data_IF_722200544727
#
_entry.id   IF_722200544727
#
_cell.length_a   1.000
_cell.length_b   1.000
_cell.length_c   1.000
_cell.angle_alpha   90.00
_cell.angle_beta   90.00
_cell.angle_gamma   90.00
#
_symmetry.space_group_name_H-M   'P 1'
#
loop_
_entity.id
_entity.type
_entity.pdbx_description
1 polymer ?
#
# COMPACT_ATOMS: atom_id res chain seq x y z
N UNK A 1 31.40 -13.82 32.81
CA UNK A 1 30.85 -14.47 32.00
C UNK A 1 29.63 -13.85 31.45
N UNK A 2 30.13 -12.94 30.19
CA UNK A 2 29.20 -11.49 29.95
C UNK A 2 28.12 -12.39 29.01
N UNK A 3 26.76 -12.63 29.63
CA UNK A 3 25.76 -12.61 29.02
C UNK A 3 25.75 -11.95 27.46
N UNK A 4 25.81 -12.91 26.21
CA UNK A 4 25.59 -12.18 24.94
C UNK A 4 23.86 -12.13 24.80
N UNK A 5 23.27 -10.27 25.49
CA UNK A 5 22.06 -10.50 24.94
C UNK A 5 21.91 -10.77 23.52
N UNK A 6 21.65 -11.76 23.13
CA UNK A 6 21.21 -11.56 21.69
C UNK A 6 20.08 -11.84 21.64
N UNK A 7 19.58 -10.20 22.12
CA UNK A 7 18.23 -9.71 21.25
C UNK A 7 18.61 -8.66 19.74
N UNK A 8 18.81 -10.20 18.90
CA UNK A 8 18.42 -9.77 17.55
C UNK A 8 17.17 -9.90 17.57
N UNK A 9 16.71 -8.79 17.26
CA UNK A 9 15.41 -8.60 17.03
C UNK A 9 14.50 -10.14 16.53
N UNK A 10 13.58 -10.91 16.34
CA UNK A 10 13.56 -11.98 15.80
C UNK A 10 13.00 -12.17 14.07
N UNK A 11 12.83 -10.81 13.40
CA UNK A 11 12.84 -11.09 12.38
C UNK A 11 14.22 -10.49 11.40
N UNK A 12 15.42 -10.78 12.05
CA UNK A 12 16.92 -10.97 11.22
C UNK A 12 17.23 -12.38 11.58
N UNK A 13 16.80 -12.58 12.54
CA UNK A 13 17.29 -14.11 12.83
C UNK A 13 16.47 -14.95 11.40
N UNK A 14 15.07 -14.36 10.86
CA UNK A 14 14.41 -15.57 9.67
C UNK A 14 14.67 -15.24 8.35
N UNK A 15 15.62 -13.85 8.07
CA UNK A 15 15.43 -14.20 6.56
C UNK A 15 13.96 -13.63 5.53
N UNK A 16 13.31 -13.36 6.88
CA UNK A 16 11.85 -13.68 5.50
C UNK A 16 11.29 -12.39 5.60
N UNK A 17 11.34 -11.13 6.77
CA UNK A 17 11.36 -10.04 6.89
C UNK A 17 11.95 -9.24 7.40
N UNK A 18 13.00 -8.39 6.61
CA UNK A 18 13.73 -7.55 6.87
C UNK A 18 13.38 -6.18 7.60
N UNK A 19 11.84 -6.03 7.76
CA UNK A 19 11.30 -5.02 8.09
C UNK A 19 11.00 -5.38 9.41
N UNK A 20 10.28 -3.95 10.45
CA UNK A 20 10.68 -3.99 11.97
C UNK A 20 9.47 -4.49 12.24
N UNK A 21 8.47 -4.48 11.36
CA UNK A 21 6.78 -4.50 11.38
C UNK A 21 6.42 -6.04 11.55
N UNK A 22 5.51 -6.26 12.48
CA UNK A 22 4.32 -7.47 13.04
C UNK A 22 3.78 -7.59 11.66
N UNK A 23 3.04 -6.20 11.49
CA UNK A 23 1.32 -6.72 10.81
C UNK A 23 1.41 -5.50 9.96
N UNK A 24 0.78 -5.42 8.90
CA UNK A 24 -0.01 -4.56 8.46
C UNK A 24 -1.54 -4.46 7.87
N UNK A 25 -2.41 -3.72 7.84
CA UNK A 25 -3.54 -4.06 6.91
C UNK A 25 -4.16 -3.14 6.39
N UNK A 26 -4.71 -3.07 5.45
CA UNK A 26 -5.56 -1.65 4.80
C UNK A 26 -6.58 -1.24 5.34
N UNK A 27 -6.39 -0.15 5.82
CA UNK A 27 -7.95 0.34 6.67
C UNK A 27 -8.80 1.13 5.78
N UNK A 28 -8.74 1.87 4.79
CA UNK A 28 -9.17 2.58 3.84
C UNK A 28 -8.70 2.66 2.48
N UNK A 29 -9.51 2.59 1.45
CA UNK A 29 -9.24 2.96 -0.22
C UNK A 29 -10.35 3.81 -0.39
N UNK A 30 -9.57 4.87 -1.16
CA UNK A 30 -10.70 5.54 -2.55
C UNK A 30 -11.26 4.55 -3.84
N UNK A 31 -12.50 4.63 -3.32
CA UNK A 31 -13.23 4.05 -4.33
C UNK A 31 -14.50 5.05 -5.27
N UNK A 32 -13.47 6.19 -5.23
CA UNK A 32 -14.51 7.82 -5.57
C UNK A 32 -14.05 8.04 -6.79
N UNK A 33 -12.57 7.97 -6.74
CA UNK A 33 -12.17 8.86 -7.76
C UNK A 33 -11.92 8.32 -8.95
N UNK A 34 -11.91 8.79 -10.03
CA UNK A 34 -12.40 7.47 -11.11
C UNK A 34 -10.58 8.02 -11.81
N UNK A 35 -10.74 7.05 -12.54
CA UNK A 35 -9.03 6.97 -13.44
C UNK A 35 -9.38 7.14 -14.84
N UNK A 36 -10.17 6.29 -15.47
CA UNK A 36 -10.43 6.01 -16.70
C UNK A 36 -11.85 6.72 -16.93
N UNK A 37 -11.86 7.94 -17.72
CA UNK A 37 -13.02 8.68 -17.68
C UNK A 37 -14.12 8.06 -18.90
N UNK A 38 -15.38 7.76 -18.84
CA UNK A 38 -16.40 6.97 -19.74
C UNK A 38 -16.12 7.36 -21.05
N UNK A 39 -15.91 8.88 -21.14
CA UNK A 39 -15.26 8.93 -22.78
C UNK A 39 -14.46 7.92 -23.48
N UNK A 40 -13.13 7.91 -22.50
CA UNK A 40 -11.66 7.02 -23.34
C UNK A 40 -12.60 5.44 -23.32
N UNK A 41 -13.07 4.89 -22.31
CA UNK A 41 -13.83 3.57 -22.07
C UNK A 41 -14.66 3.41 -23.30
N UNK A 42 -15.97 4.23 -23.47
CA UNK A 42 -16.45 4.07 -24.70
C UNK A 42 -15.90 4.74 -26.35
N UNK A 43 -15.41 5.12 -25.86
CA UNK A 43 -13.93 5.11 -27.08
C UNK A 43 -12.83 4.26 -27.78
N UNK A 44 -13.04 3.42 -26.02
CA UNK A 44 -12.05 2.17 -26.72
C UNK A 44 -12.39 0.99 -26.95
N UNK A 45 -13.86 1.28 -26.79
CA UNK A 45 -14.85 -0.23 -27.00
C UNK A 45 -15.53 0.04 -27.93
N UNK A 46 -15.35 1.41 -28.59
CA UNK A 46 -16.67 1.41 -29.52
C UNK A 46 -17.87 1.40 -29.47
N UNK A 47 -18.47 2.02 -27.98
CA UNK A 47 -19.78 2.41 -28.09
C UNK A 47 -19.89 3.73 -27.93
N UNK A 48 -20.01 3.85 -29.03
CA UNK A 48 -20.50 5.76 -29.55
C UNK A 48 -21.98 5.19 -29.15
N UNK A 49 -22.81 6.90 -28.59
CA UNK A 49 -23.76 7.04 -28.33
C UNK A 49 -24.66 6.21 -27.63
N UNK A 50 -23.78 5.03 -26.97
CA UNK A 50 -24.64 3.95 -26.25
C UNK A 50 -24.80 4.42 -24.44
N UNK A 51 -25.31 5.07 -23.90
CA UNK A 51 -25.35 5.42 -22.81
C UNK A 51 -25.92 4.20 -21.44
N UNK A 52 -26.38 3.45 -22.19
CA UNK A 52 -27.22 2.04 -21.28
C UNK A 52 -26.08 1.07 -20.56
N UNK A 53 -25.33 1.48 -20.63
CA UNK A 53 -24.05 0.39 -19.74
C UNK A 53 -23.19 1.54 -18.96
N UNK A 54 -23.08 2.41 -18.82
CA UNK A 54 -22.31 3.59 -18.32
C UNK A 54 -22.43 3.40 -16.70
N UNK A 55 -23.72 2.78 -16.42
CA UNK A 55 -23.01 2.40 -14.88
C UNK A 55 -22.17 1.03 -14.38
N UNK A 56 -22.53 0.57 -15.39
CA UNK A 56 -21.77 -0.86 -15.36
C UNK A 56 -19.99 -0.90 -16.19
N UNK A 57 -19.94 0.34 -16.93
CA UNK A 57 -18.45 0.85 -17.21
C UNK A 57 -18.04 1.42 -15.89
N UNK A 58 -18.44 2.07 -15.31
CA UNK A 58 -17.71 2.74 -13.97
C UNK A 58 -17.35 1.55 -12.90
N UNK A 59 -18.07 0.99 -12.73
CA UNK A 59 -17.91 -0.30 -12.02
C UNK A 59 -17.05 -0.98 -12.42
N UNK A 60 -17.33 -1.31 -13.81
CA UNK A 60 -15.82 -2.18 -14.53
C UNK A 60 -14.48 -0.97 -14.17
N UNK A 61 -14.80 -0.05 -14.19
CA UNK A 61 -13.13 0.64 -14.44
C UNK A 61 -13.08 1.14 -13.03
N UNK A 62 -13.39 0.40 -12.11
CA UNK A 62 -13.04 0.26 -10.56
C UNK A 62 -12.78 -0.56 -9.99
N UNK A 63 -13.03 -1.69 -10.92
CA UNK A 63 -12.72 -2.88 -10.62
C UNK A 63 -11.29 -3.27 -11.57
N UNK A 64 -10.52 -2.66 -12.67
CA UNK A 64 -9.61 -2.93 -13.37
C UNK A 64 -8.85 -2.24 -12.71
N UNK A 65 -8.56 -0.52 -12.27
CA UNK A 65 -7.93 0.16 -10.97
C UNK A 65 -7.52 -0.83 -10.07
N UNK A 66 -8.37 -1.45 -9.09
CA UNK A 66 -7.84 -2.52 -8.31
C UNK A 66 -7.17 -3.36 -8.52
N UNK A 67 -7.38 -4.06 -9.79
CA UNK A 67 -6.77 -5.41 -10.38
C UNK A 67 -5.48 -4.42 -10.87
N UNK A 68 -5.12 -3.55 -11.24
CA UNK A 68 -3.72 -2.91 -11.45
C UNK A 68 -3.14 -2.67 -10.78
N UNK A 69 -3.68 -2.19 -9.49
CA UNK A 69 -2.74 -1.13 -8.00
C UNK A 69 -2.63 -2.36 -7.44
N UNK A 70 -3.32 -3.90 -7.35
CA UNK A 70 -3.26 -4.90 -6.59
C UNK A 70 -1.85 -5.72 -7.59
N UNK A 71 -1.91 -5.72 -8.62
CA UNK A 71 -0.83 -6.30 -9.85
C UNK A 71 0.87 -5.43 -9.49
N UNK A 72 0.49 -4.14 -9.64
CA UNK A 72 1.40 -3.27 -9.27
C UNK A 72 2.42 -3.76 -7.93
N UNK A 73 1.44 -3.62 -6.80
CA UNK A 73 1.83 -4.18 -5.31
C UNK A 73 1.74 -2.59 -4.83
N UNK A 74 1.17 -0.97 -5.54
CA UNK A 74 1.26 -0.04 -5.19
C UNK A 74 0.10 0.98 -5.00
N UNK A 75 -0.26 1.76 -4.19
CA UNK A 75 -1.65 2.61 -3.87
C UNK A 75 -1.51 3.80 -4.88
N UNK A 76 -2.03 3.68 -5.74
CA UNK A 76 -2.21 4.77 -7.40
C UNK A 76 -2.81 5.62 -6.63
N UNK A 77 -3.88 5.14 -5.71
CA UNK A 77 -4.85 6.22 -5.42
C UNK A 77 -4.73 6.43 -3.75
N UNK A 78 -5.46 6.97 -3.13
CA UNK A 78 -5.27 7.35 -1.79
C UNK A 78 -6.05 6.31 -0.99
N UNK A 79 -4.82 5.61 -0.01
CA UNK A 79 -5.22 4.29 0.74
C UNK A 79 -4.19 4.76 2.01
N UNK A 80 -5.26 4.42 3.25
CA UNK A 80 -5.03 4.37 4.31
C UNK A 80 -4.34 3.06 4.76
N UNK A 81 -3.14 2.91 5.78
CA UNK A 81 -2.32 1.63 5.94
C UNK A 81 -2.61 1.78 7.66
N UNK A 82 -2.25 1.22 8.47
CA UNK A 82 -2.20 0.66 9.71
C UNK A 82 -1.28 -0.50 9.79
N UNK A 83 0.33 -0.20 10.57
CA UNK A 83 1.09 -0.83 10.58
C UNK A 83 1.18 -1.04 12.14
N UNK A 84 1.44 -2.59 12.61
CA UNK A 84 1.89 -2.55 14.17
C UNK A 84 3.09 -3.28 13.91
N UNK A 85 3.89 -2.38 15.58
CA UNK A 85 5.58 -3.04 15.68
C UNK A 85 5.33 -3.53 17.25
N UNK A 86 6.08 -4.58 17.14
CA UNK A 86 6.32 -5.47 18.50
C UNK A 86 7.23 -4.53 19.52
N UNK A 87 7.05 -4.57 20.55
CA UNK A 87 7.93 -3.63 21.90
C UNK A 87 8.99 -4.09 20.77
N UNK A 88 10.09 -2.83 21.11
CA UNK A 88 11.10 -2.63 20.64
C UNK A 88 12.36 -3.18 21.81
N UNK A 89 11.49 -3.19 23.39
CA UNK A 89 12.47 -3.53 24.19
C UNK A 89 13.16 -2.05 24.57
N UNK A 90 13.96 -1.90 25.92
CA UNK A 90 14.29 -0.54 26.75
C UNK A 90 15.45 -0.42 26.38
N UNK A 91 16.19 -0.13 25.06
CA UNK A 91 17.86 -0.54 24.68
C UNK A 91 17.72 0.68 23.63
N UNK A 92 16.49 0.91 23.23
CA UNK A 92 16.72 2.29 21.83
C UNK A 92 16.38 3.28 21.96
N UNK A 93 17.29 4.40 21.75
CA UNK A 93 17.11 5.45 21.95
C UNK A 93 16.79 6.51 20.81
N UNK A 94 16.76 5.79 19.75
CA UNK A 94 16.09 5.86 18.12
C UNK A 94 15.52 5.24 18.02
N UNK A 95 14.08 5.36 17.52
CA UNK A 95 12.97 4.28 16.88
C UNK A 95 12.73 4.57 15.91
N UNK A 96 12.99 3.55 14.61
CA UNK A 96 12.79 3.77 13.32
C UNK A 96 11.44 2.31 13.28
N UNK A 97 11.08 2.98 12.41
CA UNK A 97 9.47 2.31 11.97
C UNK A 97 9.54 2.21 10.82
N UNK A 98 9.59 1.39 10.21
CA UNK A 98 9.74 0.71 8.62
C UNK A 98 8.26 0.89 8.22
N UNK A 99 7.82 1.69 7.48
CA UNK A 99 6.60 1.20 6.67
C UNK A 99 6.80 0.40 5.62
N UNK A 100 6.07 -0.57 5.17
CA UNK A 100 5.62 -1.30 4.11
C UNK A 100 5.76 -0.64 2.64
N UNK A 101 6.65 -1.63 2.05
CA UNK A 101 6.90 -0.93 0.18
C UNK A 101 5.69 -0.84 -0.19
N UNK A 102 4.96 0.46 -0.51
CA UNK A 102 4.02 0.54 -1.36
C UNK A 102 4.31 1.51 -2.26
N UNK A 103 5.39 0.89 -3.23
CA UNK A 103 5.93 1.57 -4.49
C UNK A 103 6.17 2.57 -4.79
N UNK A 104 6.34 3.42 -3.50
CA UNK A 104 6.61 5.45 -3.58
C UNK A 104 8.01 5.56 -4.24
N UNK A 105 9.37 4.38 -4.23
CA UNK A 105 10.32 4.79 -4.63
C UNK A 105 10.76 5.15 -5.99
N UNK A 106 10.50 4.31 -6.56
CA UNK A 106 10.35 3.74 -7.51
C UNK A 106 10.55 5.59 -8.66
N UNK A 107 9.73 5.78 -8.43
CA UNK A 107 9.38 7.53 -9.28
C UNK A 107 9.41 8.49 -8.50
N UNK A 108 10.32 8.52 -7.54
CA UNK A 108 10.67 9.93 -6.72
C UNK A 108 9.75 10.55 -6.02
N UNK A 109 8.78 10.47 -5.70
CA UNK A 109 7.29 10.99 -4.74
C UNK A 109 6.88 10.49 -4.08
N UNK A 110 7.17 10.43 -2.96
CA UNK A 110 6.59 10.32 -1.32
C UNK A 110 5.48 10.85 -1.24
N UNK A 111 4.69 9.81 -1.88
CA UNK A 111 2.93 10.35 -1.46
C UNK A 111 2.73 9.78 0.00
N UNK A 112 3.41 9.55 0.67
CA UNK A 112 2.90 8.80 1.97
C UNK A 112 3.17 10.54 3.11
N UNK A 113 1.90 10.78 3.92
CA UNK A 113 1.41 10.94 4.64
C UNK A 113 1.58 10.68 6.24
N UNK A 114 2.59 10.59 6.69
CA UNK A 114 1.75 9.76 8.58
C UNK A 114 0.78 10.75 9.42
N UNK A 115 -0.33 9.79 9.02
CA UNK A 115 -1.41 10.66 9.95
C UNK A 115 -1.37 10.65 11.36
N UNK A 116 -1.08 9.36 12.12
CA UNK A 116 -1.09 9.24 13.42
C UNK A 116 0.41 8.37 13.85
N UNK A 117 0.71 8.58 15.08
CA UNK A 117 1.80 7.64 15.61
C UNK A 117 0.96 7.17 16.80
N UNK A 118 0.75 6.03 17.50
CA UNK A 118 -0.18 5.60 18.61
C UNK A 118 0.68 4.99 18.94
N UNK A 119 0.69 4.66 20.56
CA UNK A 119 1.34 3.35 21.54
C UNK A 119 0.60 2.96 22.70
N UNK A 120 0.40 2.05 23.11
CA UNK A 120 -0.01 1.53 24.36
C UNK A 120 0.56 1.74 25.85
N UNK A 121 0.47 1.98 26.18
CA UNK A 121 0.95 2.51 27.80
C UNK A 121 0.77 1.45 28.68
N UNK A 122 2.01 1.17 29.57
CA UNK A 122 2.12 -0.03 30.55
C UNK A 122 1.07 -0.38 30.94
N UNK A 123 -0.05 0.65 31.30
CA UNK A 123 -1.28 0.59 32.44
C UNK A 123 -2.58 0.95 31.61
N UNK A 124 -2.29 0.96 29.99
CA UNK A 124 -3.48 1.68 29.19
C UNK A 124 -4.23 0.36 28.42
N UNK A 125 -5.12 0.45 28.09
CA UNK A 125 -6.05 -0.29 27.14
C UNK A 125 -6.41 0.55 25.25
N UNK A 126 -5.93 2.18 26.22
CA UNK A 126 -6.58 2.68 25.28
C UNK A 126 -5.27 3.54 24.72
N UNK A 127 -4.84 3.51 23.74
CA UNK A 127 -3.38 3.94 22.70
C UNK A 127 -3.55 5.15 22.84
N UNK A 128 -1.94 6.08 23.38
CA UNK A 128 -2.37 7.21 23.49
C UNK A 128 -1.38 7.63 22.44
N UNK A 129 -1.76 8.71 21.73
CA UNK A 129 -0.98 9.59 20.79
C UNK A 129 0.22 10.43 21.04
N UNK A 130 1.10 9.60 19.85
CA UNK A 130 2.13 10.81 20.04
C UNK A 130 2.58 11.66 19.47
N UNK A 131 3.22 12.76 19.87
CA UNK A 131 2.51 14.30 19.08
C UNK A 131 3.16 14.31 17.99
N UNK A 132 2.85 15.23 17.09
CA UNK A 132 3.48 14.94 15.64
C UNK A 132 5.16 16.16 16.01
N UNK A 133 5.31 16.44 16.59
CA UNK A 133 6.56 17.17 16.71
C UNK A 133 7.91 16.16 17.41
N UNK A 134 7.19 14.91 17.89
CA UNK A 134 8.16 13.71 18.56
C UNK A 134 8.23 12.62 17.33
N UNK A 135 7.87 12.48 16.37
CA UNK A 135 7.67 12.06 15.03
C UNK A 135 8.30 12.61 13.78
N UNK A 136 9.13 12.33 12.52
CA UNK A 136 9.37 12.34 11.29
C UNK A 136 8.81 11.54 10.50
N UNK A 137 8.64 11.57 9.17
CA UNK A 137 8.71 10.58 8.12
C UNK A 137 10.02 10.69 7.40
N UNK A 138 11.07 9.64 7.26
CA UNK A 138 12.48 9.82 6.22
C UNK A 138 12.00 9.19 5.06
N UNK A 139 11.55 9.66 3.84
CA UNK A 139 11.52 9.42 2.62
C UNK A 139 12.30 8.75 2.14
N UNK A 140 13.31 8.49 2.61
CA UNK A 140 15.05 7.60 1.63
C UNK A 140 14.78 6.65 2.18
N UNK A 141 14.18 6.05 3.78
CA UNK A 141 13.99 4.82 4.13
C UNK A 141 12.78 4.35 4.16
N UNK A 142 11.86 5.12 3.82
CA UNK A 142 10.52 5.01 4.01
C UNK A 142 10.08 4.46 5.06
N UNK A 143 10.66 5.06 6.17
CA UNK A 143 10.29 4.81 7.58
C UNK A 143 9.71 6.11 8.71
N UNK A 144 8.98 6.11 9.51
CA UNK A 144 8.76 6.74 10.49
C UNK A 144 9.97 7.22 11.50
N UNK A 145 10.86 7.98 12.11
CA UNK A 145 11.43 8.25 12.85
C UNK A 145 11.07 9.30 14.55
N UNK A 146 10.97 7.94 15.37
CA UNK A 146 10.18 8.69 16.72
C UNK A 146 11.87 9.42 17.18
N UNK A 147 11.55 11.24 17.28
CA UNK A 147 12.28 11.84 18.35
C UNK A 147 12.42 11.86 19.44
N UNK A 148 11.43 11.11 19.95
CA UNK A 148 11.44 10.84 21.79
C UNK A 148 11.31 9.56 21.56
N UNK A 149 12.03 9.25 23.08
CA UNK A 149 11.69 7.86 23.79
C UNK A 149 10.43 7.39 24.16
N UNK A 150 9.91 6.30 23.96
CA UNK A 150 8.23 6.16 24.43
C UNK A 150 8.55 5.64 25.72
N UNK A 151 8.11 6.21 26.87
CA UNK A 151 7.99 5.52 27.57
C UNK A 151 6.69 4.35 28.40
N UNK A 152 7.40 3.82 29.11
CA UNK A 152 6.23 2.74 29.53
C UNK A 152 5.21 2.26 28.73
N UNK A 153 6.16 1.44 27.47
CA UNK A 153 5.21 0.89 26.46
C UNK A 153 5.13 -0.71 27.30
N UNK A 154 3.45 -0.95 26.66
CA UNK A 154 2.92 -2.04 27.21
C UNK A 154 3.84 -3.46 26.91
N UNK A 155 3.97 -4.34 28.32
CA UNK A 155 4.67 -5.84 27.41
C UNK A 155 3.45 -6.62 27.81
N UNK A 156 1.59 -6.63 27.88
CA UNK A 156 1.00 -7.24 27.61
C UNK A 156 0.32 -7.32 26.64
N UNK A 157 0.29 -6.07 26.09
CA UNK A 157 0.17 -6.06 24.61
C UNK A 157 1.14 -6.51 23.23
N UNK A 158 0.84 -7.65 22.51
CA UNK A 158 1.68 -8.23 21.34
C UNK A 158 2.37 -7.04 20.20
N UNK A 159 1.62 -6.04 20.29
CA UNK A 159 2.28 -4.92 19.29
C UNK A 159 1.48 -3.98 19.41
N UNK A 160 2.50 -3.21 20.89
CA UNK A 160 1.69 -1.97 21.36
C UNK A 160 2.19 -0.57 20.68
N UNK A 161 2.80 -0.73 19.51
CA UNK A 161 2.96 0.45 18.46
C UNK A 161 2.37 0.06 17.46
N UNK A 162 1.83 1.42 17.11
CA UNK A 162 0.57 1.59 15.81
C UNK A 162 0.99 2.82 15.00
N UNK A 163 1.42 2.64 13.91
CA UNK A 163 1.30 3.64 12.76
C UNK A 163 0.44 3.70 11.66
N UNK A 164 -0.58 4.69 11.86
CA UNK A 164 -1.93 4.78 10.69
C UNK A 164 -1.06 6.41 9.70
N UNK A 165 -0.62 6.02 8.65
CA UNK A 165 -0.43 6.31 6.88
C UNK A 165 -1.38 6.67 6.30
N UNK A 166 -1.43 7.40 5.03
CA UNK A 166 -2.14 7.43 4.14
C UNK A 166 -1.02 6.97 2.46
N UNK A 167 -0.88 6.80 1.71
CA UNK A 167 -0.37 7.04 0.45
C UNK A 167 -1.26 7.11 -0.71
N UNK A 168 -0.57 8.19 -1.63
CA UNK A 168 -1.17 8.45 -2.86
C UNK A 168 -0.11 8.97 -3.73
N UNK A 169 0.01 8.22 -4.85
CA UNK A 169 0.51 7.96 -5.78
C UNK A 169 -0.48 7.92 -7.36
N UNK A 170 -1.33 9.41 -7.25
CA UNK A 170 -2.05 9.54 -8.31
C UNK A 170 -0.90 9.88 -9.19
N UNK A 171 -0.13 10.43 -9.25
CA UNK A 171 0.76 10.86 -10.37
C UNK A 171 0.61 9.79 -11.31
N UNK A 172 1.15 8.40 -10.74
CA UNK A 172 1.68 7.10 -11.59
C UNK A 172 0.51 7.21 -12.64
N UNK A 173 -1.10 7.42 -12.48
CA UNK A 173 -2.29 7.29 -13.11
C UNK A 173 -2.07 8.33 -14.39
N UNK A 174 -1.69 9.18 -14.20
CA UNK A 174 -1.05 9.77 -15.47
C UNK A 174 -0.45 9.16 -16.77
N UNK A 175 0.67 8.24 -15.97
CA UNK A 175 1.50 7.93 -17.06
C UNK A 175 1.13 7.11 -18.29
N UNK A 176 0.60 7.44 -19.24
CA UNK A 176 0.37 6.94 -20.55
C UNK A 176 -0.02 5.46 -20.54
N UNK A 177 1.53 4.99 -20.50
CA UNK A 177 1.82 3.05 -20.81
C UNK A 177 1.15 2.39 -19.14
N UNK A 178 0.51 2.89 -18.42
CA UNK A 178 -0.34 2.79 -17.12
C UNK A 178 -1.66 2.73 -17.81
N UNK A 179 -2.25 3.74 -18.17
CA UNK A 179 -3.58 4.15 -18.68
C UNK A 179 -3.68 3.32 -19.83
N UNK A 180 -2.96 3.11 -20.72
CA UNK A 180 -3.34 2.50 -21.93
C UNK A 180 -3.15 0.71 -21.35
N UNK A 181 -2.79 0.48 -20.12
CA UNK A 181 -2.83 -1.15 -19.88
C UNK A 181 -4.07 -1.41 -19.16
N UNK A 182 -4.62 0.15 -18.54
CA UNK A 182 -6.12 -0.01 -17.49
C UNK A 182 -6.80 0.07 -18.76
N UNK A 183 -6.95 0.70 -19.66
CA UNK A 183 -7.69 0.35 -20.89
C UNK A 183 -7.64 -0.88 -21.44
N UNK A 184 -6.38 -1.54 -21.86
CA UNK A 184 -6.79 -2.73 -22.17
C UNK A 184 -6.97 -3.82 -21.17
N UNK A 185 -6.99 -3.94 -19.58
CA UNK A 185 -7.49 -4.56 -19.20
C UNK A 185 -8.92 -4.33 -19.01
N UNK A 186 -9.86 -3.41 -18.83
CA UNK A 186 -11.17 -3.14 -19.11
C UNK A 186 -11.68 -3.43 -20.56
N UNK A 187 -11.05 -3.68 -21.81
CA UNK A 187 -11.72 -4.02 -22.47
C UNK A 187 -11.48 -5.73 -22.59
N UNK A 188 -10.51 -6.13 -21.70
CA UNK A 188 -10.59 -7.69 -21.26
C UNK A 188 -11.76 -8.22 -20.78
N UNK A 189 -11.61 -7.36 -19.15
CA UNK A 189 -13.36 -7.71 -18.60
C UNK A 189 -14.41 -7.65 -19.30
N UNK A 190 -14.42 -6.38 -20.41
CA UNK A 190 -15.92 -6.37 -20.96
C UNK A 190 -15.92 -7.48 -21.64
N UNK A 191 -15.02 -7.66 -22.01
CA UNK A 191 -15.33 -9.07 -23.17
C UNK A 191 -14.78 -10.39 -22.61
N UNK A 192 -14.92 -10.53 -21.55
CA UNK A 192 -15.04 -11.69 -20.63
C UNK A 192 -16.11 -11.43 -19.41
N UNK A 193 -17.24 -11.64 -19.51
CA UNK A 193 -17.78 -11.46 -18.59
C UNK A 193 -18.30 -12.89 -17.49
N UNK A 194 -17.78 -13.94 -18.27
CA UNK A 194 -17.96 -15.06 -17.76
C UNK A 194 -16.45 -15.88 -17.50
N UNK A 195 -16.66 -16.15 -16.37
CA UNK A 195 -15.50 -17.35 -15.97
C UNK A 195 -15.78 -18.92 -17.07
N UNK A 196 -16.51 -19.13 -17.66
CA UNK A 196 -17.12 -19.88 -18.70
C UNK A 196 -16.47 -19.44 -19.65
N UNK A 197 -14.86 -19.93 -20.25
CA UNK A 197 -14.74 -19.86 -22.00
C UNK A 197 -14.01 -21.12 -21.94
N UNK A 198 -14.36 -21.35 -23.30
CA UNK A 198 -13.34 -22.92 -24.02
C UNK A 198 -11.84 -22.48 -24.02
N UNK A 199 -11.54 -21.03 -23.69
CA UNK A 199 -9.95 -20.88 -23.85
C UNK A 199 -9.65 -21.00 -22.24
N UNK A 200 -7.72 -21.02 -21.93
CA UNK A 200 -7.70 -20.58 -20.47
C UNK A 200 -7.10 -18.58 -20.58
N UNK A 201 -8.19 -18.23 -19.53
CA UNK A 201 -8.16 -17.02 -19.44
C UNK A 201 -7.54 -16.92 -18.49
N UNK A 202 -6.14 -15.73 -18.18
CA UNK A 202 -5.05 -15.65 -17.53
C UNK A 202 -5.78 -14.44 -16.48
N UNK A 203 -5.44 -14.09 -15.56
CA UNK A 203 -5.92 -13.41 -15.22
C UNK A 203 -5.49 -12.17 -15.24
N UNK A 204 -4.17 -11.53 -15.31
CA UNK A 204 -4.02 -10.37 -15.85
C UNK A 204 -3.63 -10.61 -17.40
N UNK A 205 -4.21 -10.17 -18.03
CA UNK A 205 -3.73 -10.89 -20.12
C UNK A 205 -1.75 -9.75 -20.05
N UNK A 206 -1.38 -10.82 -21.04
CA UNK A 206 0.23 -10.33 -21.36
C UNK A 206 0.42 -8.95 -21.70
N UNK A 207 -0.43 -8.78 -22.88
CA UNK A 207 0.09 -7.17 -23.20
C UNK A 207 0.11 -6.33 -21.69
N UNK A 208 -0.97 -6.77 -21.01
CA UNK A 208 -1.24 -5.62 -19.48
C UNK A 208 0.30 -6.34 -18.57
N UNK A 209 0.22 -7.18 -17.96
CA UNK A 209 1.63 -7.47 -17.86
C UNK A 209 2.96 -7.12 -18.29
N UNK A 210 2.92 -6.79 -19.69
CA UNK A 210 4.36 -6.24 -19.99
C UNK A 210 4.47 -4.64 -19.99
N UNK A 211 3.38 -4.46 -20.03
CA UNK A 211 3.13 -2.90 -19.49
C UNK A 211 3.67 -2.52 -18.15
N UNK A 212 3.10 -3.08 -17.68
CA UNK A 212 2.98 -2.59 -16.00
C UNK A 212 4.20 -3.22 -15.57
N UNK A 213 4.95 -4.60 -15.98
CA UNK A 213 6.48 -4.82 -15.21
C UNK A 213 7.24 -3.93 -15.27
N UNK A 214 7.51 -3.10 -15.59
CA UNK A 214 8.78 -1.97 -15.44
C UNK A 214 8.53 -0.95 -14.22
N UNK A 215 7.09 -0.88 -14.05
CA UNK A 215 6.40 0.01 -13.26
C UNK A 215 6.77 -1.14 -11.63
N UNK A 216 6.64 -2.26 -11.82
CA UNK A 216 6.42 -3.05 -10.62
C UNK A 216 8.05 -2.52 -9.40
N UNK A 217 7.27 -2.16 -8.96
CA UNK A 217 8.47 -2.04 -7.38
C UNK A 217 9.01 -3.69 -7.29
N UNK A 218 10.85 -3.45 -7.32
CA UNK A 218 11.90 -4.88 -7.15
C UNK A 218 11.55 -4.54 -5.74
N UNK A 219 10.62 -5.90 -4.92
CA UNK A 219 10.82 -6.52 -3.81
C UNK A 219 11.93 -7.10 -3.77
N UNK A 220 13.44 -6.45 -3.09
CA UNK A 220 14.51 -7.16 -3.15
C UNK A 220 13.86 -8.18 -1.51
#
# INVERSE_FOLDING_TARGET
MAVENMTLAPFYANGRNPYNYAKFEQINRDIVTEWLTLSEITQQLNLFDDESQDTYLSSLELATRMAIEDYLGMSIFLTQWRVYYANPGLYNTSLYLDLPETGTGYLGASGVTVNKVQFYGASNTVPVLVAPADYSYDPTGNRVILNTQLNEISQEVANPIVVTYSQNAAFIAQYPVIKQAGLMMLTHLYNNRSNTSDKPLREVPFGVAALLRPYKPLVM
#
